data_IF_915957473746
#
_entry.id   IF_915957473746
#
_cell.length_a   1.000
_cell.length_b   1.000
_cell.length_c   1.000
_cell.angle_alpha   90.00
_cell.angle_beta   90.00
_cell.angle_gamma   90.00
#
_symmetry.space_group_name_H-M   'P 1'
#
loop_
_entity.id
_entity.type
_entity.pdbx_description
1 polymer ?
#
# COMPACT_ATOMS: atom_id res chain seq x y z
N UNK A 1 -10.51 -8.99 10.97
CA UNK A 1 -9.79 -8.06 10.70
C UNK A 1 -9.15 -7.85 9.61
N UNK A 2 -8.69 -9.83 9.21
CA UNK A 2 -7.79 -9.95 7.29
C UNK A 2 -8.67 -9.08 6.61
N UNK A 3 -10.36 -9.58 6.23
CA UNK A 3 -10.65 -8.82 5.29
C UNK A 3 -11.01 -7.12 5.34
N UNK A 4 -11.48 -6.24 6.86
CA UNK A 4 -11.54 -5.09 7.30
C UNK A 4 -9.77 -4.78 6.45
N UNK A 5 -8.81 -5.32 6.77
CA UNK A 5 -7.39 -4.61 5.78
C UNK A 5 -7.44 -5.33 4.56
N UNK A 6 -8.12 -5.81 4.53
CA UNK A 6 -8.37 -5.92 2.75
C UNK A 6 -8.87 -5.17 2.01
N UNK A 7 -10.24 -4.66 2.73
CA UNK A 7 -10.98 -3.63 1.91
C UNK A 7 -9.56 -2.29 2.00
N UNK A 8 -9.46 -2.06 3.40
CA UNK A 8 -8.61 -0.41 3.56
C UNK A 8 -7.33 -0.76 2.76
N UNK A 9 -6.92 -2.07 2.54
CA UNK A 9 -6.00 -2.06 1.21
C UNK A 9 -5.97 -2.13 -0.06
N UNK A 10 -7.65 -2.00 -0.20
CA UNK A 10 -8.06 -1.63 -1.61
C UNK A 10 -8.51 -0.30 -1.50
N UNK A 11 -8.64 0.66 -0.58
CA UNK A 11 -8.94 2.03 -0.77
C UNK A 11 -7.65 2.55 -1.05
N UNK A 12 -6.13 2.62 -0.50
CA UNK A 12 -4.58 2.60 -0.27
C UNK A 12 -4.56 2.31 -1.60
N UNK A 13 -4.57 1.10 -2.53
CA UNK A 13 -4.24 1.27 -4.15
C UNK A 13 -5.07 1.88 -4.86
N UNK A 14 -6.14 2.42 -4.56
CA UNK A 14 -7.27 3.30 -4.98
C UNK A 14 -6.30 5.00 -4.99
N UNK A 15 -5.55 5.21 -4.08
CA UNK A 15 -4.88 6.32 -3.62
C UNK A 15 -5.62 7.22 -2.77
N UNK A 16 -6.55 6.17 -1.72
CA UNK A 16 -6.66 6.99 -0.58
C UNK A 16 -6.03 6.36 0.53
N UNK A 17 -5.85 7.47 1.38
CA UNK A 17 -5.20 7.54 3.00
C UNK A 17 -5.83 6.69 3.60
N UNK A 18 -5.59 5.48 4.09
CA UNK A 18 -5.93 4.38 5.05
C UNK A 18 -4.64 3.81 6.03
N UNK A 19 -4.69 3.42 7.18
CA UNK A 19 -3.91 3.17 7.66
C UNK A 19 -4.32 1.55 7.86
N UNK A 20 -3.57 0.66 9.01
CA UNK A 20 -3.28 -0.66 9.11
C UNK A 20 -4.49 -0.69 9.82
N UNK A 21 -5.77 -1.35 10.07
CA UNK A 21 -6.01 -2.23 11.62
C UNK A 21 -6.03 -2.53 12.52
N UNK A 22 -5.63 -2.53 13.48
CA UNK A 22 -4.66 -3.22 14.63
C UNK A 22 -5.91 -3.75 15.59
N UNK A 23 -5.76 -4.41 16.35
CA UNK A 23 -7.00 -5.29 16.98
C UNK A 23 -7.59 -4.56 18.07
N UNK A 24 -6.46 -3.65 19.20
CA UNK A 24 -6.34 -2.54 19.85
C UNK A 24 -7.45 -1.30 19.56
N UNK A 25 -7.34 -1.26 18.23
CA UNK A 25 -8.29 -0.04 17.82
C UNK A 25 -9.62 -0.37 17.38
N UNK A 26 -9.82 -1.56 17.43
CA UNK A 26 -11.33 -2.18 17.43
C UNK A 26 -11.86 -1.64 18.71
N UNK A 27 -13.48 -0.57 19.04
CA UNK A 27 -14.02 -0.44 19.96
C UNK A 27 -15.15 -1.15 19.43
N UNK A 28 -15.76 -1.83 20.74
CA UNK A 28 -17.09 -2.20 21.26
C UNK A 28 -17.66 -1.63 21.37
N UNK A 29 -19.14 -1.65 20.92
CA UNK A 29 -20.15 -0.50 20.99
C UNK A 29 -21.56 -1.43 19.99
N UNK A 30 -22.28 -0.70 19.75
CA UNK A 30 -24.29 -0.97 19.33
C UNK A 30 -24.59 -0.14 19.00
N UNK A 31 -25.22 -0.51 18.06
CA UNK A 31 -26.19 0.28 17.32
C UNK A 31 -27.37 0.35 18.15
N UNK A 32 -27.84 2.01 18.20
CA UNK A 32 -29.07 1.74 19.46
C UNK A 32 -30.24 2.90 18.24
N UNK A 33 -31.34 2.52 18.22
CA UNK A 33 -32.28 2.54 17.52
C UNK A 33 -32.11 2.67 16.21
N UNK A 34 -31.24 1.64 15.53
CA UNK A 34 -30.83 1.45 13.93
C UNK A 34 -30.54 2.84 13.15
N UNK A 35 -29.63 3.63 13.81
CA UNK A 35 -28.90 4.78 13.40
C UNK A 35 -27.85 5.44 14.17
N UNK A 36 -28.05 5.27 15.50
CA UNK A 36 -26.90 5.66 16.55
C UNK A 36 -25.52 4.72 16.92
N UNK A 37 -24.54 5.21 16.57
CA UNK A 37 -23.52 4.15 17.03
C UNK A 37 -23.22 4.61 18.23
N UNK A 38 -22.86 3.68 19.37
CA UNK A 38 -23.05 4.02 20.80
C UNK A 38 -21.69 2.78 21.09
N UNK A 39 -20.38 3.84 20.92
CA UNK A 39 -19.00 3.12 21.70
C UNK A 39 -19.15 2.66 23.49
N UNK A 40 -18.61 1.71 23.23
CA UNK A 40 -18.69 1.36 24.85
C UNK A 40 -17.52 1.91 25.38
N UNK A 41 -16.30 2.32 25.14
CA UNK A 41 -15.10 2.58 25.05
C UNK A 41 -14.97 4.35 24.82
N UNK A 42 -14.39 4.62 25.61
CA UNK A 42 -13.86 6.76 25.15
C UNK A 42 -12.80 6.36 23.98
N UNK A 43 -13.57 7.18 22.84
CA UNK A 43 -13.02 7.23 22.12
C UNK A 43 -13.04 8.71 21.32
N UNK A 44 -12.24 8.91 20.61
CA UNK A 44 -12.25 10.66 20.37
C UNK A 44 -13.72 11.12 19.55
N UNK A 45 -14.39 9.86 18.85
CA UNK A 45 -15.76 10.65 18.15
C UNK A 45 -16.76 10.57 19.48
N UNK A 46 -16.75 9.61 20.50
CA UNK A 46 -17.35 9.57 22.02
C UNK A 46 -17.28 10.95 22.28
N UNK A 47 -15.99 11.12 23.03
CA UNK A 47 -15.45 12.49 23.23
C UNK A 47 -15.87 13.57 22.72
N UNK A 48 -16.46 14.02 21.33
CA UNK A 48 -16.66 15.15 20.41
C UNK A 48 -18.05 14.76 20.56
N UNK A 49 -18.76 13.92 20.23
CA UNK A 49 -20.38 13.80 20.52
C UNK A 49 -20.67 14.42 21.90
N UNK A 50 -20.18 13.81 22.93
CA UNK A 50 -20.47 14.41 24.29
C UNK A 50 -19.76 15.73 24.82
N UNK A 51 -19.53 16.26 23.68
CA UNK A 51 -18.67 17.91 23.78
C UNK A 51 -17.75 17.02 25.33
N UNK A 52 -16.70 16.41 25.76
CA UNK A 52 -15.58 16.16 26.08
C UNK A 52 -13.97 16.22 25.32
N UNK A 53 -14.39 16.55 24.31
CA UNK A 53 -12.83 16.65 23.43
C UNK A 53 -12.39 17.90 23.83
N UNK A 54 -11.17 18.02 24.13
CA UNK A 54 -9.98 19.14 24.24
C UNK A 54 -10.42 19.82 23.20
N UNK A 55 -9.91 21.48 23.30
CA UNK A 55 -10.04 22.45 22.24
C UNK A 55 -9.59 21.95 20.86
N UNK A 56 -8.23 21.36 21.12
CA UNK A 56 -7.31 21.20 20.17
C UNK A 56 -7.77 19.94 19.37
N UNK A 57 -8.08 19.01 19.85
CA UNK A 57 -8.97 17.41 19.30
C UNK A 57 -10.14 18.06 18.85
N UNK A 58 -11.02 19.21 18.51
CA UNK A 58 -12.12 19.61 18.33
C UNK A 58 -11.49 20.64 17.09
N UNK A 59 -10.57 21.23 17.05
CA UNK A 59 -10.17 21.71 16.08
C UNK A 59 -9.15 21.50 14.95
N UNK A 60 -8.11 20.59 15.31
CA UNK A 60 -7.45 19.93 14.27
C UNK A 60 -8.05 19.47 13.40
N UNK A 61 -9.07 18.54 13.26
CA UNK A 61 -9.36 17.55 12.52
C UNK A 61 -10.74 18.13 11.72
N UNK A 62 -11.57 19.10 12.09
CA UNK A 62 -12.39 19.73 11.87
C UNK A 62 -12.30 21.08 11.04
N UNK A 63 -10.82 21.85 11.16
CA UNK A 63 -11.06 23.07 10.57
C UNK A 63 -10.80 22.83 8.98
N UNK A 64 -10.02 21.42 8.68
CA UNK A 64 -10.16 21.19 7.71
C UNK A 64 -10.52 20.04 6.99
N UNK A 65 -11.63 19.63 7.39
CA UNK A 65 -11.78 18.20 7.49
C UNK A 65 -11.21 17.47 5.54
N UNK A 66 -10.83 16.41 5.98
CA UNK A 66 -10.67 15.46 4.42
C UNK A 66 -12.48 15.24 3.86
N UNK A 67 -12.90 15.81 3.13
CA UNK A 67 -13.94 15.63 2.49
C UNK A 67 -13.33 14.08 1.48
N UNK A 68 -14.28 13.35 1.56
CA UNK A 68 -14.38 12.19 0.36
C UNK A 68 -16.00 11.80 0.05
N UNK A 69 -15.71 11.88 -1.41
CA UNK A 69 -16.96 12.17 -2.06
C UNK A 69 -17.09 9.83 -2.19
N UNK A 70 -18.34 9.46 -1.97
CA UNK A 70 -19.09 8.17 -1.64
C UNK A 70 -18.40 7.50 -3.41
N UNK A 71 -18.90 8.11 -4.79
CA UNK A 71 -18.12 7.71 -5.93
C UNK A 71 -16.78 7.69 -5.70
N UNK A 72 -16.06 8.56 -5.33
CA UNK A 72 -14.55 8.31 -5.08
C UNK A 72 -13.95 7.25 -4.35
N UNK A 73 -14.76 6.54 -3.16
CA UNK A 73 -14.70 5.72 -2.48
C UNK A 73 -14.89 4.38 -3.41
N UNK A 74 -15.63 4.19 -4.28
CA UNK A 74 -16.30 3.11 -4.85
C UNK A 74 -15.10 3.07 -5.69
N UNK A 75 -14.79 4.27 -6.62
CA UNK A 75 -13.92 3.58 -7.43
C UNK A 75 -12.25 3.42 -6.88
N UNK A 76 -12.28 4.01 -5.77
CA UNK A 76 -10.68 3.76 -5.15
C UNK A 76 -10.70 2.13 -4.59
N UNK A 77 -11.56 1.44 -4.15
CA UNK A 77 -11.74 0.46 -3.42
C UNK A 77 -11.87 -0.98 -4.56
N UNK A 78 -12.85 -0.42 -6.06
CA UNK A 78 -12.99 -1.33 -7.39
C UNK A 78 -11.71 -1.42 -7.50
N UNK A 79 -10.75 -0.54 -7.55
CA UNK A 79 -9.37 -0.65 -8.45
C UNK A 79 -8.39 -1.26 -7.63
N UNK A 80 -8.73 -0.96 -6.37
CA UNK A 80 -7.89 -1.73 -5.53
C UNK A 80 -7.91 -3.24 -5.63
N UNK A 81 -9.31 -3.68 -5.67
CA UNK A 81 -10.46 -4.84 -5.45
C UNK A 81 -9.32 -5.47 -6.60
N UNK A 82 -9.43 -4.87 -7.79
CA UNK A 82 -9.09 -5.54 -9.00
C UNK A 82 -7.60 -6.03 -9.27
N UNK A 83 -6.56 -5.40 -8.70
CA UNK A 83 -5.41 -5.73 -7.94
C UNK A 83 -5.31 -6.69 -7.01
N UNK A 84 -6.04 -6.42 -5.89
CA UNK A 84 -5.71 -8.06 -5.01
C UNK A 84 -6.48 -9.03 -6.26
N UNK A 85 -7.29 -9.14 -6.49
CA UNK A 85 -8.16 -10.25 -7.20
C UNK A 85 -7.04 -10.97 -8.15
N UNK A 86 -6.03 -10.11 -9.08
CA UNK A 86 -5.24 -10.48 -10.07
C UNK A 86 -3.97 -11.45 -9.16
N UNK A 87 -3.58 -10.76 -7.98
CA UNK A 87 -2.64 -11.70 -7.23
C UNK A 87 -2.77 -12.20 -6.11
N UNK A 88 -3.06 -13.90 -6.73
CA UNK A 88 -3.68 -14.81 -5.49
C UNK A 88 -2.76 -14.67 -3.79
N UNK A 89 -1.46 -14.49 -4.48
CA UNK A 89 -0.71 -14.48 -2.91
C UNK A 89 -0.54 -13.11 -2.27
N UNK A 90 -0.74 -12.29 -2.62
CA UNK A 90 -0.30 -10.79 -2.34
C UNK A 90 -1.11 -10.74 -0.67
N UNK A 91 -0.48 -10.20 -0.36
CA UNK A 91 -0.92 -9.91 1.53
C UNK A 91 -1.22 -8.13 1.68
N UNK A 92 -2.22 -8.29 1.46
CA UNK A 92 -2.95 -6.47 1.54
C UNK A 92 -2.50 -6.07 3.43
N UNK A 93 -2.44 -6.95 3.82
CA UNK A 93 -1.55 -6.90 5.35
C UNK A 93 -0.18 -6.48 5.10
N UNK A 94 0.76 -6.65 4.58
CA UNK A 94 1.91 -6.40 4.46
C UNK A 94 2.35 -5.10 3.73
N UNK A 95 1.51 -4.74 2.68
CA UNK A 95 1.47 -3.53 2.32
C UNK A 95 1.08 -2.61 3.02
N UNK A 96 -0.11 -2.87 3.22
CA UNK A 96 -0.60 -1.99 4.52
C UNK A 96 0.01 -1.37 5.96
N UNK A 97 0.38 -2.71 6.38
CA UNK A 97 1.40 -2.33 7.75
C UNK A 97 2.79 -1.61 7.08
N UNK A 98 3.12 -1.66 6.33
CA UNK A 98 4.24 -1.05 5.67
C UNK A 98 4.08 0.14 5.18
N UNK A 99 3.17 0.56 4.57
CA UNK A 99 2.59 2.44 4.92
C UNK A 99 2.07 2.69 6.10
N UNK A 100 1.64 2.04 6.29
CA UNK A 100 1.39 2.85 8.22
C UNK A 100 2.54 3.61 8.82
N UNK A 101 3.60 2.26 8.88
CA UNK A 101 4.94 2.22 9.24
C UNK A 101 5.87 3.36 8.94
N UNK A 102 5.67 3.55 7.35
CA UNK A 102 6.50 4.64 6.79
C UNK A 102 5.66 6.22 7.41
N UNK A 103 4.40 6.02 7.36
CA UNK A 103 4.15 7.15 8.16
C UNK A 103 4.19 7.52 9.13
N UNK A 104 4.57 6.59 9.96
CA UNK A 104 4.71 7.03 11.73
C UNK A 104 6.19 6.89 11.44
N UNK A 105 7.38 7.09 11.03
CA UNK A 105 8.50 7.03 10.57
C UNK A 105 9.02 5.73 11.69
N UNK A 106 8.39 4.94 11.43
CA UNK A 106 9.04 3.51 11.86
C UNK A 106 9.53 2.32 11.03
N UNK A 107 10.50 3.12 10.11
CA UNK A 107 11.63 2.72 9.17
C UNK A 107 12.29 1.16 9.66
N UNK A 108 12.24 0.75 10.38
CA UNK A 108 12.25 -0.65 10.55
C UNK A 108 11.73 -1.99 10.43
N UNK A 109 10.35 -1.65 10.56
CA UNK A 109 8.83 -2.08 10.31
C UNK A 109 8.37 -1.59 8.62
N UNK A 110 8.49 -0.81 8.67
CA UNK A 110 8.73 -0.06 6.94
C UNK A 110 8.92 -0.74 6.12
N UNK A 111 10.86 -0.64 6.16
CA UNK A 111 11.63 -1.50 5.26
C UNK A 111 10.43 -2.96 5.31
N UNK A 112 10.73 -3.47 6.46
CA UNK A 112 10.60 -5.27 6.39
C UNK A 112 9.36 -5.69 5.87
N UNK A 113 7.64 -5.03 6.31
CA UNK A 113 6.76 -4.95 5.70
C UNK A 113 6.06 -4.39 4.22
N UNK A 114 6.81 -3.35 3.48
CA UNK A 114 7.15 -3.33 2.54
C UNK A 114 8.12 -4.71 1.61
N UNK A 115 9.06 -4.51 2.10
CA UNK A 115 10.15 -5.29 1.93
C UNK A 115 9.56 -7.18 1.63
N UNK A 116 8.36 -7.75 2.50
CA UNK A 116 7.55 -8.81 2.08
C UNK A 116 6.54 -8.69 0.61
N UNK A 117 6.17 -7.63 0.82
CA UNK A 117 5.60 -7.23 -0.36
C UNK A 117 5.96 -7.09 -1.81
N UNK A 118 6.94 -6.70 -1.37
CA UNK A 118 8.46 -6.73 -2.84
C UNK A 118 8.55 -8.11 -3.13
N UNK A 119 8.42 -8.96 -1.98
CA UNK A 119 9.05 -10.50 -2.31
C UNK A 119 7.85 -11.05 -3.04
N UNK A 120 6.60 -10.89 -2.38
CA UNK A 120 5.31 -11.18 -3.50
C UNK A 120 5.26 -11.06 -4.48
N UNK A 121 5.35 -9.67 -4.66
CA UNK A 121 4.99 -9.28 -6.04
C UNK A 121 6.17 -9.66 -6.82
N UNK A 122 7.37 -9.67 -6.86
CA UNK A 122 8.32 -10.44 -7.41
C UNK A 122 8.41 -11.73 -7.82
N UNK A 123 7.72 -12.66 -6.89
CA UNK A 123 7.13 -14.02 -6.78
C UNK A 123 6.11 -14.24 -8.07
N UNK A 124 5.27 -13.58 -8.08
CA UNK A 124 3.83 -13.40 -8.73
C UNK A 124 4.56 -13.14 -10.36
N UNK A 125 5.26 -12.27 -10.04
CA UNK A 125 6.01 -11.47 -11.71
C UNK A 125 6.55 -12.52 -12.73
N UNK A 126 7.34 -13.09 -11.44
CA UNK A 126 8.05 -14.58 -12.15
C UNK A 126 7.74 -15.58 -12.50
N UNK A 127 6.26 -15.96 -11.56
CA UNK A 127 6.00 -16.81 -11.80
C UNK A 127 5.28 -16.91 -13.32
N UNK A 128 4.01 -15.50 -13.21
CA UNK A 128 3.06 -15.69 -14.09
C UNK A 128 3.89 -14.47 -15.26
N UNK A 129 5.12 -14.29 -15.38
CA UNK A 129 5.22 -13.13 -16.96
C UNK A 129 6.15 -13.86 -16.87
N UNK A 130 7.67 -13.51 -16.54
CA UNK A 130 9.07 -13.82 -17.13
C UNK A 130 8.76 -15.72 -17.60
N UNK A 131 8.50 -16.87 -16.57
CA UNK A 131 9.02 -18.05 -16.88
C UNK A 131 7.90 -18.35 -17.82
N UNK A 132 6.53 -18.01 -18.45
CA UNK A 132 5.55 -17.93 -19.25
C UNK A 132 6.11 -17.24 -20.42
N UNK A 133 6.71 -16.26 -20.37
CA UNK A 133 7.09 -15.60 -21.71
C UNK A 133 8.52 -15.25 -21.94
N UNK A 134 9.05 -16.67 -21.44
CA UNK A 134 10.52 -16.96 -21.60
C UNK A 134 11.11 -17.06 -22.88
N UNK A 135 10.22 -17.01 -23.91
CA UNK A 135 10.80 -17.74 -25.32
C UNK A 135 11.11 -16.21 -25.72
N UNK A 136 9.88 -15.18 -25.64
CA UNK A 136 10.26 -14.12 -26.30
C UNK A 136 11.14 -12.73 -26.19
N UNK A 137 11.97 -13.62 -25.18
CA UNK A 137 12.97 -12.17 -24.64
C UNK A 137 14.18 -12.04 -25.44
N UNK A 138 14.66 -11.33 -25.49
CA UNK A 138 15.94 -10.85 -26.35
C UNK A 138 17.02 -12.40 -26.13
N UNK A 139 17.80 -12.63 -26.90
CA UNK A 139 18.51 -13.27 -26.67
C UNK A 139 19.70 -13.05 -26.13
N UNK A 140 19.88 -12.09 -25.54
CA UNK A 140 21.19 -11.53 -24.48
C UNK A 140 20.01 -11.94 -22.82
N UNK A 141 18.96 -12.14 -22.91
CA UNK A 141 18.64 -12.47 -21.72
C UNK A 141 18.39 -14.05 -21.47
N UNK A 142 18.13 -14.40 -22.58
CA UNK A 142 18.39 -16.38 -22.37
C UNK A 142 19.89 -16.50 -22.16
N UNK A 143 20.83 -15.60 -22.98
CA UNK A 143 22.16 -16.29 -22.46
C UNK A 143 22.40 -15.53 -20.92
N UNK A 144 22.10 -14.83 -20.41
CA UNK A 144 22.43 -14.30 -18.83
C UNK A 144 21.50 -15.26 -17.73
N UNK A 145 20.39 -16.17 -18.52
CA UNK A 145 19.67 -16.99 -17.37
C UNK A 145 20.27 -17.98 -17.31
N UNK A 146 21.18 -18.58 -18.73
CA UNK A 146 21.57 -20.27 -19.26
C UNK A 146 23.20 -19.91 -18.04
N UNK A 147 23.55 -18.74 -17.92
CA UNK A 147 24.96 -18.59 -17.15
C UNK A 147 24.98 -19.63 -16.04
N UNK A 148 26.00 -20.51 -15.35
CA UNK A 148 26.01 -21.32 -14.50
C UNK A 148 25.67 -20.87 -13.13
N UNK A 149 26.70 -19.52 -12.96
CA UNK A 149 26.46 -19.02 -12.04
C UNK A 149 24.92 -18.46 -11.44
N UNK A 150 24.14 -18.04 -12.54
CA UNK A 150 22.66 -17.24 -12.35
C UNK A 150 22.07 -18.36 -11.89
N UNK A 151 21.79 -19.79 -13.23
CA UNK A 151 21.31 -20.83 -12.48
C UNK A 151 21.64 -21.37 -11.29
N UNK A 152 22.23 -21.28 -10.44
CA UNK A 152 22.37 -21.89 -9.21
C UNK A 152 21.78 -20.87 -8.23
N UNK A 153 21.56 -19.72 -8.76
CA UNK A 153 21.19 -18.86 -7.46
C UNK A 153 19.68 -18.26 -8.19
N UNK A 154 18.91 -19.42 -9.31
CA UNK A 154 17.36 -18.46 -9.59
C UNK A 154 16.57 -18.44 -8.60
N UNK A 155 16.79 -19.18 -7.22
CA UNK A 155 15.55 -19.29 -6.15
C UNK A 155 15.77 -17.78 -5.52
N UNK A 156 17.23 -17.22 -5.68
CA UNK A 156 17.22 -15.87 -5.08
C UNK A 156 16.47 -14.97 -5.90
N UNK A 157 15.99 -13.94 -4.81
CA UNK A 157 15.16 -12.87 -5.27
C UNK A 157 16.11 -11.60 -5.58
N UNK A 158 17.37 -11.44 -5.48
CA UNK A 158 18.70 -10.92 -6.31
C UNK A 158 18.49 -10.95 -7.75
N UNK A 159 18.77 -12.46 -7.88
CA UNK A 159 19.02 -12.75 -9.31
C UNK A 159 17.21 -12.72 -10.32
N UNK A 160 16.53 -13.15 -9.78
CA UNK A 160 14.79 -13.04 -9.91
C UNK A 160 15.03 -11.22 -10.84
N UNK A 161 15.22 -10.22 -9.71
CA UNK A 161 15.29 -8.71 -10.08
C UNK A 161 16.34 -8.30 -11.42
N UNK A 162 17.26 -9.37 -10.99
CA UNK A 162 18.34 -9.03 -12.24
C UNK A 162 17.97 -9.27 -13.64
N UNK A 163 17.19 -11.10 -13.36
CA UNK A 163 17.01 -11.16 -14.73
C UNK A 163 15.12 -10.29 -15.51
N UNK A 164 14.57 -10.06 -14.41
CA UNK A 164 13.50 -9.20 -14.48
C UNK A 164 13.84 -7.97 -15.16
N UNK A 165 14.52 -7.37 -14.31
CA UNK A 165 15.55 -6.09 -15.70
C UNK A 165 15.90 -5.97 -16.41
N UNK A 166 16.59 -6.84 -17.19
CA UNK A 166 17.10 -7.12 -18.34
C UNK A 166 15.89 -7.53 -19.22
N UNK A 167 15.00 -8.06 -18.68
CA UNK A 167 13.60 -8.67 -19.83
C UNK A 167 12.80 -7.32 -20.02
N UNK A 168 13.29 -6.01 -19.42
CA UNK A 168 12.72 -4.79 -19.53
C UNK A 168 11.09 -4.77 -18.98
N UNK A 169 10.87 -5.93 -17.74
CA UNK A 169 9.64 -5.77 -17.03
C UNK A 169 9.53 -5.02 -16.34
N UNK A 170 10.26 -4.17 -15.72
CA UNK A 170 10.23 -3.23 -14.90
C UNK A 170 11.69 -2.74 -14.76
N UNK A 171 11.34 -0.96 -14.70
CA UNK A 171 12.78 -0.04 -14.78
C UNK A 171 14.04 -0.54 -14.37
N UNK A 172 15.09 0.10 -14.65
CA UNK A 172 16.46 0.07 -13.99
C UNK A 172 16.41 1.02 -13.13
N UNK A 173 15.66 2.10 -12.61
CA UNK A 173 15.61 2.53 -11.75
C UNK A 173 14.89 2.15 -10.36
N UNK A 174 13.39 0.91 -11.17
CA UNK A 174 12.84 0.53 -9.99
C UNK A 174 14.04 -0.69 -8.85
N UNK A 175 15.15 -1.63 -10.50
CA UNK A 175 15.85 -2.37 -9.99
C UNK A 175 17.32 -1.51 -8.98
N UNK A 176 17.52 -0.53 -8.99
CA UNK A 176 18.27 -0.01 -8.58
C UNK A 176 18.01 -0.10 -6.93
N UNK A 177 16.95 0.89 -6.56
CA UNK A 177 16.08 1.14 -5.51
C UNK A 177 16.34 -0.55 -4.97
N UNK A 178 15.18 -1.37 -5.67
CA UNK A 178 14.96 -2.62 -4.72
C UNK A 178 16.32 -3.43 -3.99
N UNK A 179 17.16 -3.39 -4.75
CA UNK A 179 18.77 -3.66 -4.80
C UNK A 179 19.36 -3.26 -3.83
N UNK A 180 19.35 -1.91 -3.45
CA UNK A 180 19.49 -0.92 -2.37
C UNK A 180 18.83 -1.28 -1.13
N UNK A 181 17.58 -1.20 -1.10
CA UNK A 181 16.60 -1.84 0.08
C UNK A 181 16.50 -3.26 0.68
N UNK A 182 17.14 -4.06 -0.29
CA UNK A 182 17.12 -5.56 -0.40
C UNK A 182 18.69 -5.67 0.67
N UNK A 183 19.61 -4.41 0.33
CA UNK A 183 21.14 -4.45 1.13
C UNK A 183 20.73 -4.09 2.52
N UNK A 184 20.27 -3.21 2.89
CA UNK A 184 20.19 -2.45 4.12
C UNK A 184 18.81 -2.76 4.43
N UNK A 185 17.56 -4.12 4.32
CA UNK A 185 17.10 -5.23 4.82
C UNK A 185 17.88 -6.09 5.54
N UNK A 186 19.17 -6.70 4.38
CA UNK A 186 20.20 -7.16 5.78
C UNK A 186 20.82 -7.15 6.28
N UNK A 187 21.35 -5.56 5.91
CA UNK A 187 21.88 -5.25 7.55
C UNK A 187 21.10 -5.10 8.62
N UNK A 188 19.76 -4.71 8.45
CA UNK A 188 18.65 -4.38 9.41
C UNK A 188 18.61 -5.42 9.93
N UNK A 189 18.52 -7.08 9.51
CA UNK A 189 18.76 -8.50 9.87
C UNK A 189 19.36 -8.80 10.44
N UNK A 190 20.58 -8.86 9.94
CA UNK A 190 21.80 -9.30 10.49
C UNK A 190 22.67 -7.91 11.42
N UNK A 191 22.46 -7.07 11.80
CA UNK A 191 23.23 -5.91 12.70
C UNK A 191 22.15 -5.35 13.29
N UNK A 192 21.05 -5.07 13.06
CA UNK A 192 19.77 -4.51 13.71
C UNK A 192 20.19 -3.41 13.13
N UNK A 193 21.09 -2.66 12.07
CA UNK A 193 20.88 -1.13 11.62
C UNK A 193 19.93 -1.12 10.61
N UNK A 194 18.97 0.31 11.65
CA UNK A 194 17.82 0.80 11.14
C UNK A 194 18.45 1.82 9.32
N UNK A 195 17.24 1.85 8.87
CA UNK A 195 17.41 2.30 7.61
C UNK A 195 16.96 3.78 7.40
N UNK A 196 17.88 4.41 6.24
CA UNK A 196 17.43 6.16 6.39
C UNK A 196 15.68 6.24 5.65
N UNK A 197 15.17 7.22 6.34
CA UNK A 197 13.96 7.67 5.89
C UNK A 197 13.74 7.88 4.17
N UNK A 198 14.39 8.08 3.81
CA UNK A 198 14.81 8.27 2.40
C UNK A 198 14.66 7.26 1.41
N UNK A 199 15.57 5.91 1.97
CA UNK A 199 15.12 4.79 1.25
C UNK A 199 13.74 4.34 1.50
N UNK A 200 12.65 4.37 2.59
CA UNK A 200 11.60 4.15 2.76
C UNK A 200 10.71 4.64 1.96
N UNK A 201 11.42 5.81 1.40
CA UNK A 201 10.31 6.96 0.29
C UNK A 201 10.49 6.44 -0.75
N UNK A 202 11.95 6.14 -1.36
CA UNK A 202 12.39 5.81 -2.66
C UNK A 202 11.87 4.43 -3.14
N UNK A 203 11.62 3.57 -1.75
CA UNK A 203 11.21 1.96 -2.18
C UNK A 203 9.46 2.37 -2.42
N UNK A 204 9.09 3.01 -1.58
CA UNK A 204 7.37 3.60 -1.67
C UNK A 204 7.14 3.93 -3.53
N UNK A 205 8.04 4.70 -3.66
CA UNK A 205 7.63 5.73 -5.07
C UNK A 205 8.06 4.47 -6.37
N UNK A 206 8.88 3.37 -5.73
CA UNK A 206 8.47 2.10 -7.28
C UNK A 206 7.62 1.16 -6.99
N UNK A 207 7.17 0.66 -5.66
CA UNK A 207 6.12 -0.30 -5.49
C UNK A 207 5.01 -0.02 -6.53
N UNK A 208 4.58 0.90 -6.50
CA UNK A 208 3.33 1.04 -7.67
C UNK A 208 3.80 0.85 -9.29
N UNK A 209 5.11 0.88 -9.43
CA UNK A 209 5.11 0.08 -10.68
C UNK A 209 5.14 -1.27 -10.99
N UNK A 210 6.04 -1.99 -9.72
CA UNK A 210 6.05 -3.40 -9.61
C UNK A 210 4.46 -3.88 -9.29
N UNK A 211 3.26 -3.45 -8.84
CA UNK A 211 1.94 -3.69 -8.41
C UNK A 211 1.32 -3.92 -9.84
N UNK A 212 1.42 -2.30 -10.48
CA UNK A 212 1.00 -2.34 -11.85
C UNK A 212 1.40 -3.43 -13.05
N UNK A 213 2.70 -3.93 -13.19
CA UNK A 213 3.30 -4.84 -13.62
C UNK A 213 2.40 -6.32 -13.66
N UNK A 214 2.58 -6.32 -11.62
CA UNK A 214 2.00 -7.56 -11.23
C UNK A 214 0.52 -7.58 -11.58
N UNK A 215 -0.29 -6.50 -11.90
CA UNK A 215 -1.33 -6.99 -11.75
C UNK A 215 -2.35 -6.62 -13.14
N UNK A 216 -1.37 -6.22 -14.41
CA UNK A 216 -1.46 -5.46 -15.45
C UNK A 216 -2.63 -4.60 -15.49
N UNK A 217 -2.51 -3.72 -14.24
CA UNK A 217 -3.35 -2.39 -14.02
C UNK A 217 -2.39 -1.47 -14.10
N UNK A 218 -2.88 -0.08 -14.94
CA UNK A 218 -2.37 1.00 -15.38
C UNK A 218 -2.85 2.06 -14.74
N UNK A 219 -2.08 3.28 -14.20
CA UNK A 219 -2.47 4.28 -13.40
C UNK A 219 -3.11 3.96 -12.10
N UNK A 220 -2.43 3.29 -11.12
CA UNK A 220 -2.89 2.83 -10.26
C UNK A 220 -3.01 4.26 -9.39
N UNK A 221 -4.39 4.58 -8.47
CA UNK A 221 -4.31 5.72 -7.42
C UNK A 221 -3.02 5.64 -6.44
N UNK A 222 -2.32 5.02 -6.22
CA UNK A 222 -1.88 4.59 -5.11
C UNK A 222 -0.05 5.90 -5.13
N UNK A 223 -0.25 5.99 -6.66
CA UNK A 223 1.13 7.07 -7.17
C UNK A 223 0.98 8.39 -6.82
N UNK A 224 -0.62 8.64 -6.55
CA UNK A 224 -1.05 9.82 -5.86
C UNK A 224 -0.42 10.65 -4.51
N UNK A 225 -0.38 8.85 -3.61
CA UNK A 225 0.21 9.21 -1.87
C UNK A 225 1.72 9.12 -1.93
N UNK A 226 2.05 10.58 -1.90
CA UNK A 226 3.48 10.97 -1.21
C UNK A 226 4.30 10.16 -0.38
N UNK A 227 5.04 9.36 -0.20
CA UNK A 227 5.66 8.65 0.71
C UNK A 227 6.54 9.85 1.69
N UNK A 228 6.39 10.21 2.90
CA UNK A 228 7.02 10.58 4.14
C UNK A 228 5.70 11.74 4.52
N UNK A 229 6.41 11.98 5.75
CA UNK A 229 5.40 13.06 6.77
C UNK A 229 5.07 14.20 6.16
N UNK A 230 4.90 14.89 4.53
CA UNK A 230 4.57 15.84 3.76
C UNK A 230 3.04 15.42 3.39
N UNK A 231 2.22 15.77 4.56
CA UNK A 231 1.15 15.42 4.30
C UNK A 231 -0.01 16.58 3.18
N UNK A 232 0.37 16.48 1.97
CA UNK A 232 0.08 17.00 0.76
C UNK A 232 -1.07 15.90 0.55
N UNK A 233 -2.05 15.91 1.57
CA UNK A 233 -3.52 14.98 1.02
C UNK A 233 -4.35 16.13 0.53
N UNK A 234 -4.72 16.32 -0.70
CA UNK A 234 -5.30 17.63 -1.42
C UNK A 234 -6.62 17.60 -0.46
N UNK A 235 -6.77 18.67 -0.88
CA UNK A 235 -8.42 19.04 -0.04
C UNK A 235 -9.06 18.92 -1.54
N UNK A 236 -10.11 18.21 -1.04
CA UNK A 236 -10.99 17.95 -2.69
C UNK A 236 -11.35 19.18 -3.02
N UNK A 237 -11.65 19.75 -4.23
CA UNK A 237 -11.54 20.87 -4.84
C UNK A 237 -13.23 20.56 -4.89
N UNK A 238 -14.31 19.64 -4.47
CA UNK A 238 -15.48 19.52 -4.33
C UNK A 238 -16.24 19.17 -2.94
N UNK A 239 -16.81 19.96 -2.83
CA UNK A 239 -17.73 20.00 -0.87
C UNK A 239 -18.70 20.12 -1.21
N UNK A 240 -19.62 20.54 -2.09
CA UNK A 240 -21.21 20.30 -2.02
C UNK A 240 -21.47 19.06 -2.19
N UNK A 241 -22.35 18.86 -0.90
CA UNK A 241 -22.71 17.63 0.23
C UNK A 241 -23.97 16.86 -1.23
N UNK A 242 -24.25 17.21 -2.12
CA UNK A 242 -25.58 17.30 -3.08
C UNK A 242 -25.48 15.64 -3.32
N UNK A 243 -24.25 14.74 -3.71
CA UNK A 243 -24.24 13.12 -3.43
C UNK A 243 -25.14 13.06 -2.19
N UNK A 244 -24.85 13.58 -1.11
CA UNK A 244 -25.55 13.21 0.18
C UNK A 244 -27.09 13.49 0.14
N UNK A 245 -27.47 14.12 0.00
CA UNK A 245 -28.61 14.75 -0.45
C UNK A 245 -29.84 14.14 -1.14
N UNK A 246 -28.72 13.14 -2.26
CA UNK A 246 -29.70 12.26 -3.47
C UNK A 246 -29.42 11.11 -2.76
N UNK A 247 -28.57 10.34 -2.27
CA UNK A 247 -28.72 9.21 -1.31
C UNK A 247 -29.94 9.06 -0.10
N UNK A 248 -29.61 10.22 0.32
CA UNK A 248 -30.63 10.24 1.70
C UNK A 248 -32.19 10.43 0.87
N UNK A 249 -32.85 11.57 -0.24
CA UNK A 249 -33.79 10.83 -0.78
C UNK A 249 -34.14 9.58 -1.54
N UNK A 250 -33.06 8.66 -2.14
CA UNK A 250 -33.39 7.67 -2.57
C UNK A 250 -33.91 6.14 -1.26
N UNK A 251 -33.28 6.76 -0.10
CA UNK A 251 -33.71 5.69 1.05
C UNK A 251 -35.40 6.25 1.88
#
# INVERSE_FOLDING_TARGET
MRKLNEILCSLLLGGIHVEVLRSEELVIGALHDKANLVAYTPSLHANLRLNWAAPTDRMGPLIHPRVLMVDEMHKAFHQGQQVIQSMLSFSSLFLLSGYTAMMYRNNSDALNNLWITVEQLTEHIWREQYLKNRSSFPVYVAKAHSKPRIKKRLGSISTKHKLLCLSNIFSKDCYRVLNRARRKRNHLAHSGVVPESNLIEQLWSVLPELIEVASDTKHLGLRRLSGGAMENWDIPARTDFEEWVNLAKAL
#
